data_IF_297318089438
#
_entry.id   IF_297318089438
#
_cell.length_a   1.000
_cell.length_b   1.000
_cell.length_c   1.000
_cell.angle_alpha   90.00
_cell.angle_beta   90.00
_cell.angle_gamma   90.00
#
_symmetry.space_group_name_H-M   'P 1'
#
loop_
_entity.id
_entity.type
_entity.pdbx_description
1 polymer ?
#
# COMPACT_ATOMS: atom_id res chain seq x y z
N UNK A 1 -5.55 42.66 52.98
CA UNK A 1 -5.42 42.14 53.99
C UNK A 1 -4.52 40.67 53.23
N UNK A 2 -3.13 40.67 54.28
CA UNK A 2 -2.54 40.68 55.21
C UNK A 2 -2.28 39.22 55.40
N UNK A 3 -1.25 38.84 55.80
CA UNK A 3 -1.01 38.06 57.28
C UNK A 3 -1.00 36.33 56.95
N UNK A 4 0.00 35.76 56.67
CA UNK A 4 1.04 34.98 57.85
C UNK A 4 0.80 33.96 58.32
N UNK A 5 1.71 32.47 58.12
CA UNK A 5 2.31 31.80 58.93
C UNK A 5 2.94 31.10 58.45
N UNK A 6 4.50 31.00 59.21
CA UNK A 6 5.06 30.32 60.22
C UNK A 6 5.04 28.75 60.40
N UNK A 7 6.37 28.15 60.38
CA UNK A 7 6.90 27.18 60.96
C UNK A 7 8.33 26.44 60.32
N UNK A 8 9.61 27.41 61.12
CA UNK A 8 10.57 27.12 62.19
C UNK A 8 10.77 25.41 62.05
N UNK A 9 12.07 25.33 62.13
CA UNK A 9 12.96 24.58 62.43
C UNK A 9 14.23 24.97 62.44
N UNK A 10 15.27 25.70 63.69
CA UNK A 10 16.16 25.70 63.58
C UNK A 10 16.38 24.35 65.13
N UNK A 11 17.52 24.01 65.13
CA UNK A 11 18.39 23.06 66.46
C UNK A 11 19.42 23.02 65.46
N UNK A 12 20.85 23.69 66.06
CA UNK A 12 21.63 23.18 66.08
C UNK A 12 22.32 22.44 67.67
N UNK A 13 23.64 21.34 67.68
CA UNK A 13 24.30 21.20 68.45
C UNK A 13 25.69 20.46 68.27
N UNK A 14 26.60 20.75 68.22
CA UNK A 14 27.69 20.38 68.29
C UNK A 14 28.36 18.53 68.08
N UNK A 15 29.54 18.46 67.83
CA UNK A 15 30.33 17.38 68.24
C UNK A 15 31.71 16.49 67.81
N UNK A 16 32.04 16.63 67.03
CA UNK A 16 33.48 16.00 66.93
C UNK A 16 34.42 16.64 66.44
N UNK A 17 35.55 17.12 67.25
CA UNK A 17 36.88 17.44 67.74
C UNK A 17 37.63 15.90 67.12
N UNK A 18 38.16 15.76 66.12
CA UNK A 18 39.24 14.85 66.00
C UNK A 18 39.93 15.27 65.00
N UNK A 19 41.66 15.83 65.90
CA UNK A 19 42.58 16.39 65.35
C UNK A 19 43.19 15.31 64.88
N UNK A 20 43.90 15.05 63.59
CA UNK A 20 45.09 14.56 63.06
C UNK A 20 46.02 15.17 62.55
N UNK A 21 46.59 16.21 62.82
CA UNK A 21 48.27 16.59 62.75
C UNK A 21 49.08 15.45 62.52
N UNK A 22 49.43 15.09 61.20
CA UNK A 22 50.52 14.91 60.08
C UNK A 22 51.78 15.41 60.63
N UNK A 23 52.50 15.60 61.02
CA UNK A 23 53.90 16.01 61.22
C UNK A 23 54.18 15.74 59.59
N UNK A 24 55.09 16.93 58.80
CA UNK A 24 55.83 17.45 58.14
C UNK A 24 57.06 16.64 58.45
N UNK A 25 57.38 15.70 57.61
CA UNK A 25 58.78 15.28 57.56
C UNK A 25 59.85 16.31 57.00
N UNK A 26 61.00 16.67 57.38
CA UNK A 26 62.16 17.75 56.81
C UNK A 26 62.19 17.94 54.97
N UNK A 27 61.91 18.23 54.42
CA UNK A 27 61.96 18.83 52.56
C UNK A 27 61.31 19.28 51.99
N UNK A 28 59.76 19.58 52.20
CA UNK A 28 58.92 19.95 51.14
C UNK A 28 58.80 22.02 51.32
N UNK A 29 59.37 22.42 50.36
CA UNK A 29 59.43 23.96 49.99
C UNK A 29 57.76 24.34 50.16
N UNK A 30 57.67 25.62 50.94
CA UNK A 30 56.09 26.14 51.46
C UNK A 30 55.29 26.55 50.14
N UNK A 31 54.07 25.64 50.78
CA UNK A 31 52.53 26.09 49.02
C UNK A 31 52.59 27.73 48.80
N UNK A 32 52.93 27.88 47.37
CA UNK A 32 52.87 29.40 47.02
C UNK A 32 51.84 29.68 47.26
N UNK A 33 51.49 31.00 47.01
CA UNK A 33 50.04 31.48 47.01
C UNK A 33 49.33 31.09 45.40
N UNK A 34 48.06 31.23 45.45
CA UNK A 34 47.40 30.39 44.22
C UNK A 34 47.17 31.43 42.97
N UNK A 35 48.23 32.58 43.36
CA UNK A 35 48.46 33.53 42.12
C UNK A 35 49.29 33.35 40.86
N UNK A 36 50.86 32.75 41.56
CA UNK A 36 51.72 32.36 41.45
C UNK A 36 51.73 31.05 40.39
N UNK A 37 50.89 29.67 40.39
CA UNK A 37 50.50 29.11 40.61
C UNK A 37 50.25 28.70 38.62
N UNK A 38 49.27 29.13 38.39
CA UNK A 38 48.70 29.31 37.05
C UNK A 38 49.41 29.95 36.25
N UNK A 39 50.85 30.82 36.77
CA UNK A 39 51.43 31.47 35.49
C UNK A 39 52.26 30.73 35.47
N UNK A 40 52.84 29.91 36.46
CA UNK A 40 53.79 29.04 36.23
C UNK A 40 53.40 27.32 35.56
N UNK A 41 52.21 27.26 35.51
CA UNK A 41 51.56 26.20 34.33
C UNK A 41 51.46 26.76 33.09
N UNK A 42 51.09 28.28 32.67
CA UNK A 42 51.76 28.29 31.55
C UNK A 42 52.58 28.50 30.94
N UNK A 43 53.55 29.01 31.79
CA UNK A 43 54.44 28.54 31.69
C UNK A 43 55.45 27.75 30.73
N UNK A 44 54.96 26.38 31.81
CA UNK A 44 55.42 25.01 31.37
C UNK A 44 54.88 24.55 30.51
N UNK A 45 53.93 24.86 30.46
CA UNK A 45 52.37 24.39 28.99
C UNK A 45 53.72 24.60 27.29
N UNK A 46 54.42 26.45 27.89
CA UNK A 46 54.84 26.50 26.46
C UNK A 46 56.64 26.21 26.67
N UNK A 47 57.02 25.46 27.31
CA UNK A 47 58.23 24.74 27.68
C UNK A 47 58.30 23.23 27.23
N UNK A 48 57.02 22.05 27.40
CA UNK A 48 56.31 20.87 26.91
C UNK A 48 56.78 21.36 25.15
N UNK A 49 56.85 22.15 24.55
CA UNK A 49 57.02 22.54 23.69
C UNK A 49 58.38 22.43 22.75
N UNK A 50 59.38 22.32 23.86
CA UNK A 50 60.87 22.17 23.68
C UNK A 50 61.35 20.74 22.87
N UNK A 51 62.43 20.98 21.67
CA UNK A 51 62.79 19.45 21.20
C UNK A 51 63.37 18.84 21.94
N UNK A 52 63.96 19.45 23.13
CA UNK A 52 64.73 17.95 23.90
C UNK A 52 64.06 17.49 24.60
N UNK A 53 63.50 16.16 24.86
CA UNK A 53 62.82 15.11 25.45
C UNK A 53 63.36 15.51 27.23
N UNK A 54 64.60 15.37 27.59
CA UNK A 54 64.60 15.72 28.93
C UNK A 54 64.12 17.19 29.86
N UNK A 55 64.31 17.86 28.82
CA UNK A 55 63.09 19.15 29.28
C UNK A 55 62.04 19.09 29.32
N UNK A 56 61.22 18.40 28.21
CA UNK A 56 59.52 18.14 28.25
C UNK A 56 59.19 17.43 29.71
N UNK A 57 59.87 16.14 29.54
CA UNK A 57 59.81 15.16 30.87
C UNK A 57 59.99 15.92 32.17
N UNK A 58 61.10 16.82 32.66
CA UNK A 58 61.02 17.78 33.80
C UNK A 58 59.91 18.27 33.88
N UNK A 59 59.59 19.11 32.96
CA UNK A 59 58.18 20.21 33.02
C UNK A 59 57.22 19.04 33.01
N UNK A 60 57.03 17.72 32.93
CA UNK A 60 55.53 17.17 32.52
C UNK A 60 56.00 16.57 34.78
N UNK A 61 56.82 16.60 35.01
CA UNK A 61 57.18 15.70 36.63
C UNK A 61 56.75 16.82 37.48
N UNK A 62 56.95 18.45 37.20
CA UNK A 62 57.05 19.61 37.63
C UNK A 62 55.70 19.73 38.04
N UNK A 63 54.68 19.36 36.70
CA UNK A 63 53.42 19.49 36.81
C UNK A 63 52.65 18.77 37.09
N UNK A 64 52.91 17.18 37.30
CA UNK A 64 52.63 16.22 38.75
C UNK A 64 52.58 16.51 39.41
N UNK A 65 53.95 16.77 40.24
CA UNK A 65 53.87 16.98 41.77
C UNK A 65 53.22 18.62 42.09
N UNK A 66 52.71 19.32 41.45
CA UNK A 66 51.65 20.40 41.71
C UNK A 66 50.23 19.85 41.83
N UNK A 67 50.16 18.35 41.52
CA UNK A 67 49.17 18.20 41.98
C UNK A 67 47.53 18.58 41.90
N UNK A 68 46.86 18.49 42.13
CA UNK A 68 45.54 19.23 41.91
C UNK A 68 45.17 20.41 41.31
N UNK A 69 46.12 20.87 41.73
CA UNK A 69 46.39 22.47 41.48
C UNK A 69 46.95 22.53 39.47
N UNK A 70 47.60 21.71 39.36
CA UNK A 70 47.69 21.66 37.67
C UNK A 70 46.90 20.63 37.12
N UNK A 71 45.07 20.69 37.46
CA UNK A 71 44.51 19.97 36.61
C UNK A 71 44.32 20.96 35.09
N UNK A 72 44.58 22.20 34.94
CA UNK A 72 44.35 23.25 33.93
C UNK A 72 44.90 22.49 32.84
N UNK A 73 46.01 22.11 33.11
CA UNK A 73 47.10 21.19 32.59
C UNK A 73 47.14 19.58 31.77
N UNK A 74 44.96 19.39 32.01
CA UNK A 74 45.51 17.71 32.09
C UNK A 74 45.45 17.64 30.46
N UNK A 75 44.90 18.76 29.23
CA UNK A 75 44.90 18.50 28.09
C UNK A 75 46.30 17.82 27.10
N UNK A 76 46.92 18.78 27.92
CA UNK A 76 48.72 18.97 27.02
C UNK A 76 49.11 17.22 27.91
N UNK A 77 48.76 17.23 29.16
CA UNK A 77 49.63 16.24 29.59
C UNK A 77 49.21 14.88 28.69
N UNK A 78 47.55 15.11 28.53
CA UNK A 78 47.30 13.96 27.38
C UNK A 78 47.50 13.90 25.95
N UNK A 79 48.20 15.33 25.68
CA UNK A 79 48.80 14.95 24.34
C UNK A 79 50.29 14.06 24.62
N UNK A 80 50.96 14.68 25.50
CA UNK A 80 52.17 14.31 26.14
C UNK A 80 52.56 12.83 26.21
N UNK A 81 51.25 11.99 26.39
CA UNK A 81 51.14 10.96 26.25
C UNK A 81 51.31 9.79 24.75
N UNK A 82 51.09 11.02 23.74
CA UNK A 82 51.38 10.34 22.40
C UNK A 82 53.20 11.01 21.93
N UNK A 83 53.63 11.29 23.09
CA UNK A 83 55.07 12.00 22.46
C UNK A 83 56.18 10.55 22.35
N UNK A 84 56.88 10.68 21.19
CA UNK A 84 57.95 9.86 20.70
C UNK A 84 58.82 8.91 21.85
N UNK A 85 58.97 10.01 23.26
CA UNK A 85 60.19 9.07 24.09
C UNK A 85 59.01 8.38 25.12
N UNK A 86 59.57 7.58 25.17
CA UNK A 86 58.99 6.53 25.75
C UNK A 86 59.06 6.86 27.78
N UNK A 87 60.06 8.07 28.24
CA UNK A 87 60.16 8.52 29.20
C UNK A 87 59.16 9.47 29.50
N UNK A 88 58.75 10.33 28.39
CA UNK A 88 58.11 11.19 28.38
C UNK A 88 56.51 10.68 28.60
N UNK A 89 56.15 9.76 27.61
CA UNK A 89 54.71 9.16 27.95
C UNK A 89 54.31 8.75 29.75
N UNK A 90 55.54 8.11 30.02
CA UNK A 90 55.72 7.27 31.53
C UNK A 90 55.36 8.28 32.81
N UNK A 91 56.42 9.31 32.64
CA UNK A 91 56.01 10.85 33.47
C UNK A 91 54.57 11.68 32.56
N UNK A 92 54.09 11.44 31.70
CA UNK A 92 52.88 12.11 31.33
C UNK A 92 51.56 11.49 32.53
N UNK A 93 51.57 9.42 32.14
CA UNK A 93 51.14 9.03 33.08
C UNK A 93 51.12 9.05 34.26
N UNK A 94 52.11 9.24 34.79
CA UNK A 94 52.02 9.52 36.31
C UNK A 94 51.86 10.90 36.81
N UNK A 95 51.92 11.61 35.96
CA UNK A 95 51.56 12.91 36.33
C UNK A 95 50.07 13.47 36.36
N UNK A 96 49.64 12.75 34.95
CA UNK A 96 47.71 12.34 35.30
C UNK A 96 47.13 11.88 36.62
N UNK A 97 48.05 10.51 37.12
CA UNK A 97 47.36 10.32 38.26
C UNK A 97 47.58 11.06 39.29
N UNK A 98 48.39 11.73 39.94
CA UNK A 98 48.64 12.61 40.88
C UNK A 98 47.72 14.11 40.78
N UNK A 99 47.54 14.27 39.53
CA UNK A 99 46.80 15.52 39.52
C UNK A 99 45.16 15.24 39.50
N UNK A 100 44.83 13.69 39.11
CA UNK A 100 43.46 12.96 39.26
C UNK A 100 43.55 11.83 39.34
N UNK A 101 43.35 11.40 40.84
CA UNK A 101 43.57 10.13 41.01
C UNK A 101 42.25 8.73 40.52
N UNK A 102 41.28 9.81 40.21
CA UNK A 102 40.35 8.79 39.47
C UNK A 102 39.92 8.65 38.13
N UNK A 103 41.08 9.48 37.46
CA UNK A 103 41.15 9.67 35.85
C UNK A 103 41.70 8.41 35.72
N UNK A 104 40.80 7.42 35.08
CA UNK A 104 41.00 6.08 34.44
C UNK A 104 41.37 6.24 33.20
N UNK A 105 43.18 6.32 33.16
CA UNK A 105 43.38 6.37 31.40
C UNK A 105 43.33 5.31 30.82
N UNK A 106 42.33 5.29 29.64
CA UNK A 106 42.12 4.67 29.00
C UNK A 106 43.97 3.85 28.25
N UNK A 107 44.70 2.54 29.13
CA UNK A 107 45.71 2.55 28.38
C UNK A 107 46.76 2.16 29.96
N UNK A 108 46.63 2.61 30.88
CA UNK A 108 47.62 2.09 31.57
C UNK A 108 47.10 0.69 32.27
N UNK A 109 48.09 -0.13 30.98
CA UNK A 109 47.83 -1.67 31.67
C UNK A 109 49.35 -1.26 31.02
N UNK A 110 50.25 -1.49 32.26
CA UNK A 110 51.82 -1.94 32.21
C UNK A 110 52.29 -3.31 31.79
N UNK A 111 52.39 -3.68 30.52
CA UNK A 111 53.30 -4.32 29.95
C UNK A 111 52.65 -5.83 29.50
N UNK A 112 52.03 -5.91 28.11
CA UNK A 112 52.78 -6.84 27.12
C UNK A 112 52.54 -6.79 25.90
N UNK A 113 52.80 -6.71 24.73
CA UNK A 113 52.48 -6.10 23.68
C UNK A 113 51.47 -6.39 22.79
N UNK A 114 50.64 -5.43 21.86
CA UNK A 114 50.27 -6.03 20.68
C UNK A 114 49.85 -5.11 19.49
N UNK A 115 50.60 -4.22 19.27
CA UNK A 115 50.61 -3.80 17.28
C UNK A 115 49.89 -4.22 16.54
N UNK A 116 49.40 -5.87 16.73
CA UNK A 116 47.81 -6.43 16.03
C UNK A 116 46.83 -6.36 16.52
N UNK A 117 46.36 -6.34 17.62
CA UNK A 117 45.27 -6.50 18.54
C UNK A 117 44.57 -4.65 18.19
N UNK A 118 45.07 -3.55 18.31
CA UNK A 118 44.83 -2.54 17.81
C UNK A 118 43.74 -2.47 16.76
N UNK A 119 45.00 -3.04 15.65
CA UNK A 119 44.29 -3.31 13.99
C UNK A 119 43.61 -3.99 14.08
N UNK A 120 43.04 -5.19 14.48
CA UNK A 120 42.45 -6.48 14.60
C UNK A 120 41.14 -5.56 15.47
N UNK A 121 41.15 -5.07 16.56
CA UNK A 121 39.94 -4.33 17.02
C UNK A 121 39.36 -3.29 15.65
N UNK A 122 40.03 -2.40 15.37
CA UNK A 122 39.66 -1.44 14.22
C UNK A 122 39.01 -1.83 12.90
N UNK A 123 39.67 -3.17 12.73
CA UNK A 123 38.73 -3.73 11.77
C UNK A 123 37.52 -4.18 12.08
N UNK A 124 37.56 -5.22 13.17
CA UNK A 124 36.17 -5.63 13.87
C UNK A 124 34.60 -4.66 13.85
N UNK A 125 35.43 -3.37 14.20
CA UNK A 125 34.69 -2.06 14.59
C UNK A 125 34.16 -1.76 13.43
N UNK A 126 35.46 -1.58 12.11
CA UNK A 126 34.66 -1.54 10.81
C UNK A 126 33.92 -1.89 10.32
N UNK A 127 33.78 -3.69 10.21
CA UNK A 127 33.12 -4.38 10.22
C UNK A 127 31.74 -4.60 10.63
N UNK A 128 31.90 -4.37 12.12
CA UNK A 128 30.84 -4.24 13.07
C UNK A 128 29.84 -2.74 12.39
N UNK A 129 30.25 -1.60 12.12
CA UNK A 129 29.92 -0.82 11.77
C UNK A 129 28.71 -0.32 10.80
N UNK A 130 29.56 -1.71 9.15
CA UNK A 130 28.70 -1.51 7.93
C UNK A 130 27.85 -2.55 8.16
N UNK A 131 28.12 -3.76 8.97
CA UNK A 131 26.68 -4.61 9.68
C UNK A 131 26.02 -3.99 9.99
N UNK A 132 25.78 -3.46 11.23
CA UNK A 132 24.99 -1.87 11.84
C UNK A 132 24.13 -0.85 10.37
N UNK A 133 24.50 -0.61 9.84
CA UNK A 133 24.29 0.11 8.76
C UNK A 133 23.66 -0.75 7.72
N UNK A 134 23.97 -1.89 7.50
CA UNK A 134 23.42 -2.69 6.46
C UNK A 134 22.33 -3.37 7.22
N UNK A 135 22.00 -4.00 8.46
CA UNK A 135 21.13 -4.08 9.44
C UNK A 135 19.64 -2.61 9.53
N UNK A 136 20.16 -2.00 9.20
CA UNK A 136 19.05 -0.41 9.37
C UNK A 136 18.46 -0.39 8.41
N UNK A 137 19.41 -0.52 6.85
CA UNK A 137 18.67 -0.31 5.57
C UNK A 137 17.85 -1.38 5.42
N UNK A 138 18.26 -2.63 5.73
CA UNK A 138 17.21 -3.75 5.65
C UNK A 138 16.15 -3.73 6.57
N UNK A 139 16.06 -3.09 8.08
CA UNK A 139 14.92 -2.97 8.56
C UNK A 139 14.25 -1.95 7.97
N UNK A 140 14.69 -0.85 7.49
CA UNK A 140 13.56 0.29 6.27
C UNK A 140 13.21 -0.64 4.94
N UNK A 141 13.85 -1.56 4.70
CA UNK A 141 13.15 -2.22 3.69
C UNK A 141 12.26 -3.39 4.13
N UNK A 142 12.40 -4.09 5.22
CA UNK A 142 11.49 -4.68 5.73
C UNK A 142 10.16 -4.05 5.98
N UNK A 143 10.25 -2.85 6.53
CA UNK A 143 9.01 -1.76 6.82
C UNK A 143 8.28 -1.59 6.05
N UNK A 144 9.10 -1.36 4.21
CA UNK A 144 8.41 -0.63 3.51
C UNK A 144 7.48 -2.00 2.98
N UNK A 145 8.16 -3.19 2.81
CA UNK A 145 7.67 -4.58 1.94
C UNK A 145 6.19 -4.42 3.22
N UNK A 146 6.56 -4.55 4.55
CA UNK A 146 5.53 -4.63 5.39
C UNK A 146 4.32 -3.75 5.65
N UNK A 147 5.02 -2.05 5.47
CA UNK A 147 3.25 -1.46 4.79
C UNK A 147 2.70 -2.23 2.99
N UNK A 148 3.69 -2.34 2.08
CA UNK A 148 3.08 -3.36 1.12
C UNK A 148 1.90 -4.27 1.36
N UNK A 149 2.54 -5.10 1.89
CA UNK A 149 2.23 -6.27 2.20
C UNK A 149 0.75 -6.17 3.22
N UNK A 150 0.46 -5.12 4.00
CA UNK A 150 -0.86 -4.72 4.92
C UNK A 150 -1.84 -3.95 3.83
N UNK A 151 -1.22 -3.01 2.98
CA UNK A 151 -1.55 -2.40 1.82
C UNK A 151 -2.69 -3.83 0.92
N UNK A 152 -1.70 -4.98 0.58
CA UNK A 152 -2.09 -5.25 -0.51
C UNK A 152 -3.32 -6.85 0.31
N UNK A 153 -2.84 -6.93 1.54
CA UNK A 153 -4.33 -7.59 2.14
C UNK A 153 -5.11 -6.97 2.20
N UNK A 154 -5.27 -5.68 2.17
CA UNK A 154 -6.50 -4.61 2.54
C UNK A 154 -7.36 -4.61 1.34
N UNK A 155 -6.39 -4.52 -0.13
CA UNK A 155 -7.48 -4.91 -1.33
C UNK A 155 -7.95 -5.92 -1.22
N UNK A 156 -7.38 -7.25 -1.07
CA UNK A 156 -7.98 -8.77 -1.27
C UNK A 156 -9.14 -8.66 -0.64
N UNK A 157 -9.11 -8.04 1.41
CA UNK A 157 -10.36 -7.81 1.70
C UNK A 157 -11.74 -7.41 1.06
N UNK A 158 -10.95 -6.05 0.57
CA UNK A 158 -12.05 -5.20 -0.05
C UNK A 158 -12.73 -6.16 -1.69
N UNK A 159 -11.61 -6.48 -2.31
CA UNK A 159 -12.52 -7.38 -3.23
C UNK A 159 -12.90 -8.70 -3.12
N UNK A 160 -12.74 -9.47 -1.82
CA UNK A 160 -13.77 -10.58 -1.23
C UNK A 160 -14.87 -10.20 -1.02
N UNK A 161 -14.98 -8.71 -0.08
CA UNK A 161 -16.25 -8.40 0.60
C UNK A 161 -17.04 -7.92 -0.63
N UNK A 162 -16.45 -7.49 -1.63
CA UNK A 162 -17.53 -7.11 -3.33
C UNK A 162 -17.94 -8.65 -3.68
N UNK A 163 -16.93 -9.54 -4.40
CA UNK A 163 -17.10 -10.98 -4.25
C UNK A 163 -18.44 -11.50 -3.99
N UNK A 164 -18.05 -11.58 -1.89
CA UNK A 164 -19.45 -12.04 -1.69
C UNK A 164 -20.65 -11.59 -2.33
N UNK A 165 -20.83 -10.02 -1.77
CA UNK A 165 -21.53 -9.40 -2.11
C UNK A 165 -22.86 -9.72 -3.52
N UNK A 166 -21.65 -9.41 -4.19
CA UNK A 166 -22.07 -10.22 -5.70
C UNK A 166 -22.97 -11.07 -5.64
N UNK A 167 -22.03 -12.24 -5.01
CA UNK A 167 -22.59 -14.03 -4.90
C UNK A 167 -23.69 -13.68 -4.33
N UNK A 168 -23.95 -13.06 -3.07
CA UNK A 168 -25.59 -13.12 -2.39
C UNK A 168 -26.42 -12.65 -3.34
N UNK A 169 -26.06 -11.17 -4.26
CA UNK A 169 -27.03 -10.71 -4.78
C UNK A 169 -27.58 -11.87 -6.63
N UNK A 170 -26.69 -12.42 -6.51
CA UNK A 170 -26.53 -13.57 -7.84
C UNK A 170 -27.87 -14.78 -7.19
N UNK A 171 -27.26 -15.37 -5.86
CA UNK A 171 -28.23 -15.99 -5.42
C UNK A 171 -29.22 -15.51 -4.66
N UNK A 172 -29.83 -14.32 -4.52
CA UNK A 172 -31.15 -13.99 -4.52
C UNK A 172 -31.80 -13.68 -5.77
N UNK A 173 -31.37 -13.55 -6.83
CA UNK A 173 -31.89 -13.42 -8.71
C UNK A 173 -32.24 -14.88 -8.79
N UNK A 174 -31.84 -15.98 -8.79
CA UNK A 174 -31.81 -17.31 -8.77
C UNK A 174 -32.91 -17.53 -8.00
N UNK A 175 -33.11 -17.42 -7.04
CA UNK A 175 -34.07 -17.57 -6.22
C UNK A 175 -35.18 -17.06 -6.46
N UNK A 176 -35.33 -16.02 -7.19
CA UNK A 176 -36.85 -15.20 -8.04
C UNK A 176 -36.86 -15.56 -9.19
N UNK A 177 -35.93 -16.70 -9.82
CA UNK A 177 -36.01 -16.65 -11.47
C UNK A 177 -36.27 -18.46 -11.17
N UNK A 178 -36.36 -19.02 -9.98
CA UNK A 178 -36.81 -19.97 -9.64
C UNK A 178 -38.59 -20.07 -9.34
N UNK A 179 -38.70 -19.26 -8.35
CA UNK A 179 -40.08 -19.07 -8.19
C UNK A 179 -40.98 -18.28 -9.63
N UNK A 180 -40.83 -17.60 -10.20
CA UNK A 180 -41.12 -17.15 -11.61
C UNK A 180 -41.36 -18.34 -12.04
N UNK A 181 -40.53 -19.00 -12.29
CA UNK A 181 -40.49 -20.69 -12.96
C UNK A 181 -41.44 -21.60 -12.15
N UNK A 182 -41.87 -21.75 -11.21
CA UNK A 182 -42.95 -22.76 -10.39
C UNK A 182 -43.97 -21.61 -11.06
N UNK A 183 -44.07 -20.40 -10.78
CA UNK A 183 -45.72 -18.95 -11.33
C UNK A 183 -45.77 -19.72 -12.84
N UNK A 184 -44.47 -19.55 -13.18
CA UNK A 184 -45.09 -19.91 -14.52
C UNK A 184 -45.41 -21.47 -15.37
N UNK A 185 -45.21 -22.50 -14.11
CA UNK A 185 -45.87 -23.84 -14.59
C UNK A 185 -46.99 -24.12 -13.96
N UNK A 186 -47.26 -23.38 -13.00
CA UNK A 186 -48.49 -23.57 -12.04
C UNK A 186 -49.91 -22.41 -13.49
N UNK A 187 -49.29 -21.14 -13.72
CA UNK A 187 -50.13 -20.69 -14.70
C UNK A 187 -50.71 -21.65 -15.97
N UNK A 188 -49.37 -22.14 -15.97
CA UNK A 188 -49.65 -23.27 -17.55
C UNK A 188 -50.64 -24.20 -17.35
N UNK A 189 -50.03 -24.78 -16.07
CA UNK A 189 -51.32 -26.23 -15.41
C UNK A 189 -52.93 -25.55 -15.50
N UNK A 190 -53.07 -23.93 -14.85
CA UNK A 190 -54.29 -23.46 -14.64
C UNK A 190 -54.95 -23.59 -16.71
N UNK A 191 -54.39 -23.11 -17.21
CA UNK A 191 -54.34 -22.61 -18.33
C UNK A 191 -54.55 -24.05 -19.41
N UNK A 192 -53.64 -25.12 -18.73
CA UNK A 192 -54.27 -26.54 -19.24
C UNK A 192 -55.42 -26.96 -18.85
N UNK A 193 -55.97 -27.00 -17.53
CA UNK A 193 -57.48 -27.23 -17.07
C UNK A 193 -58.21 -26.38 -17.57
N UNK A 194 -58.13 -25.37 -18.06
CA UNK A 194 -59.16 -24.35 -18.89
C UNK A 194 -59.24 -25.13 -20.03
N UNK A 195 -57.93 -25.28 -20.76
CA UNK A 195 -58.62 -25.68 -22.31
C UNK A 195 -58.78 -27.16 -22.63
N UNK A 196 -58.62 -27.81 -21.09
CA UNK A 196 -59.67 -29.67 -21.30
C UNK A 196 -60.80 -29.48 -20.78
N UNK A 197 -61.48 -28.24 -19.81
CA UNK A 197 -62.81 -27.72 -19.94
C UNK A 197 -63.73 -27.05 -21.21
N UNK A 198 -62.49 -26.82 -22.08
CA UNK A 198 -63.22 -26.00 -23.55
C UNK A 198 -62.36 -26.90 -24.67
N UNK A 199 -62.12 -28.06 -24.66
CA UNK A 199 -62.20 -28.61 -25.90
C UNK A 199 -62.93 -29.88 -26.34
N UNK A 200 -64.31 -29.49 -27.74
CA UNK A 200 -63.92 -29.30 -28.35
C UNK A 200 -63.00 -28.35 -29.32
N UNK A 201 -61.86 -28.45 -29.73
CA UNK A 201 -61.03 -27.93 -30.75
C UNK A 201 -59.69 -27.51 -30.76
N UNK A 202 -59.26 -29.03 -30.98
CA UNK A 202 -57.25 -29.00 -31.31
C UNK A 202 -57.33 -28.03 -32.05
N UNK A 203 -56.05 -27.09 -31.52
CA UNK A 203 -55.38 -26.20 -32.16
C UNK A 203 -54.40 -26.16 -32.50
N UNK A 204 -53.67 -27.10 -33.18
CA UNK A 204 -52.02 -26.91 -33.80
C UNK A 204 -51.08 -25.20 -33.44
N UNK A 205 -50.04 -25.34 -33.07
CA UNK A 205 -49.26 -24.21 -33.04
C UNK A 205 -49.73 -23.05 -33.29
N UNK A 206 -50.35 -22.06 -32.78
CA UNK A 206 -50.84 -20.68 -33.43
C UNK A 206 -49.85 -20.28 -33.62
N UNK A 207 -49.93 -20.61 -35.03
CA UNK A 207 -49.38 -19.65 -36.39
C UNK A 207 -50.28 -18.76 -36.44
N UNK A 208 -50.00 -17.39 -35.95
CA UNK A 208 -51.29 -16.32 -36.13
C UNK A 208 -51.19 -15.94 -37.57
N UNK A 209 -51.60 -16.98 -38.37
CA UNK A 209 -52.44 -16.88 -39.90
C UNK A 209 -53.32 -16.05 -39.93
N UNK A 210 -53.71 -15.12 -40.50
CA UNK A 210 -55.62 -14.76 -40.43
C UNK A 210 -56.01 -15.98 -41.03
N UNK A 211 -57.01 -15.79 -40.88
CA UNK A 211 -58.36 -17.34 -40.43
C UNK A 211 -58.71 -17.59 -42.34
N UNK A 212 -58.57 -16.17 -43.17
CA UNK A 212 -58.81 -16.45 -44.27
C UNK A 212 -57.81 -16.62 -45.44
N UNK A 213 -57.89 -17.25 -46.53
CA UNK A 213 -57.22 -17.40 -47.49
C UNK A 213 -56.51 -15.58 -48.14
N UNK A 214 -56.15 -15.17 -47.39
CA UNK A 214 -55.31 -13.94 -47.72
C UNK A 214 -54.40 -13.78 -48.68
N UNK A 215 -54.60 -13.23 -49.90
CA UNK A 215 -53.69 -13.43 -50.55
C UNK A 215 -53.38 -11.56 -51.40
N UNK A 216 -52.17 -10.74 -51.68
CA UNK A 216 -52.09 -9.56 -52.07
C UNK A 216 -50.53 -9.46 -52.68
N UNK A 217 -50.30 -8.56 -52.86
CA UNK A 217 -49.03 -8.06 -53.53
C UNK A 217 -48.05 -6.68 -53.02
N UNK A 218 -47.22 -7.18 -52.91
CA UNK A 218 -46.29 -5.91 -52.25
C UNK A 218 -46.23 -4.67 -52.83
N UNK A 219 -46.70 -3.63 -52.63
CA UNK A 219 -47.18 -2.42 -53.08
C UNK A 219 -45.46 -1.11 -53.28
N UNK A 220 -44.54 -1.72 -52.33
CA UNK A 220 -43.53 -1.03 -51.76
C UNK A 220 -42.50 -1.58 -50.70
N UNK A 221 -41.28 -1.35 -51.13
CA UNK A 221 -40.36 -1.24 -50.37
C UNK A 221 -39.14 -0.79 -50.08
N UNK A 222 -39.34 -0.05 -48.63
CA UNK A 222 -38.34 0.47 -48.28
C UNK A 222 -37.03 -0.38 -47.72
N UNK A 223 -35.77 -0.28 -48.12
CA UNK A 223 -35.05 -0.68 -47.99
C UNK A 223 -33.71 -0.39 -47.10
N UNK A 224 -34.42 1.14 -46.58
CA UNK A 224 -33.80 1.64 -45.50
C UNK A 224 -34.24 1.34 -44.12
N UNK A 225 -35.46 0.99 -44.45
CA UNK A 225 -36.35 1.43 -42.84
C UNK A 225 -36.16 -0.20 -42.71
N UNK A 226 -36.18 -1.19 -43.76
CA UNK A 226 -36.56 -2.54 -43.30
C UNK A 226 -38.03 -2.87 -43.74
N UNK A 227 -39.26 -2.21 -43.98
CA UNK A 227 -39.97 -2.23 -43.94
C UNK A 227 -40.81 -2.65 -45.13
N UNK A 228 -42.12 -3.20 -45.52
CA UNK A 228 -42.49 -3.78 -46.50
C UNK A 228 -43.98 -3.44 -46.46
N UNK A 229 -44.45 -2.62 -47.41
CA UNK A 229 -46.20 -2.37 -47.49
C UNK A 229 -46.88 -3.46 -48.30
N UNK A 230 -47.62 -4.15 -47.79
CA UNK A 230 -48.40 -4.81 -48.40
C UNK A 230 -50.08 -4.03 -48.94
N UNK A 231 -50.41 -4.33 -50.16
CA UNK A 231 -51.92 -4.28 -50.63
C UNK A 231 -53.05 -4.76 -50.18
N UNK A 232 -52.42 -5.29 -48.55
CA UNK A 232 -53.72 -5.93 -47.66
C UNK A 232 -53.96 -5.65 -46.12
N UNK A 233 -55.04 -5.23 -46.32
CA UNK A 233 -55.68 -4.42 -44.67
C UNK A 233 -56.25 -5.44 -43.61
N UNK A 234 -56.87 -4.76 -42.84
CA UNK A 234 -57.84 -5.43 -41.47
C UNK A 234 -58.91 -5.41 -42.51
N UNK A 235 -59.53 -4.88 -43.89
CA UNK A 235 -60.77 -5.46 -44.15
C UNK A 235 -60.39 -6.63 -44.69
N UNK A 236 -59.42 -7.41 -45.49
CA UNK A 236 -59.00 -8.58 -45.98
C UNK A 236 -58.67 -9.51 -44.50
N UNK A 237 -59.15 -8.87 -43.09
CA UNK A 237 -58.94 -9.56 -41.79
C UNK A 237 -57.27 -10.00 -41.41
N UNK A 238 -56.52 -9.03 -42.03
CA UNK A 238 -54.49 -8.94 -41.40
C UNK A 238 -55.31 -8.09 -39.67
N UNK A 239 -54.17 -8.69 -38.93
CA UNK A 239 -53.77 -8.01 -37.62
C UNK A 239 -52.67 -7.68 -37.55
N UNK A 240 -52.37 -7.32 -36.80
CA UNK A 240 -51.15 -6.70 -35.77
C UNK A 240 -50.24 -8.42 -35.13
N UNK A 241 -49.46 -8.55 -35.77
CA UNK A 241 -48.89 -9.70 -35.43
C UNK A 241 -48.72 -10.80 -36.38
N UNK A 242 -49.58 -10.76 -37.52
CA UNK A 242 -49.75 -12.01 -38.30
C UNK A 242 -49.11 -12.31 -38.92
N UNK A 243 -48.47 -13.48 -39.51
CA UNK A 243 -47.18 -13.32 -40.62
C UNK A 243 -47.60 -13.92 -41.77
N UNK A 244 -47.39 -13.44 -42.80
CA UNK A 244 -47.33 -13.65 -44.24
C UNK A 244 -46.05 -14.33 -44.88
N UNK A 245 -46.35 -15.19 -46.23
CA UNK A 245 -45.52 -15.58 -46.94
C UNK A 245 -45.12 -14.63 -47.94
N UNK A 246 -43.34 -14.68 -48.30
CA UNK A 246 -43.49 -13.82 -49.64
C UNK A 246 -43.12 -14.77 -50.56
N UNK A 247 -43.07 -14.57 -51.78
CA UNK A 247 -42.82 -15.38 -52.86
C UNK A 247 -42.75 -14.71 -54.45
N UNK A 248 -41.33 -15.05 -54.97
CA UNK A 248 -41.44 -14.33 -56.43
C UNK A 248 -41.94 -15.50 -57.61
N UNK A 249 -43.09 -14.96 -58.36
CA UNK A 249 -43.48 -15.92 -59.56
C UNK A 249 -42.99 -16.18 -60.64
N UNK A 250 -42.32 -14.66 -60.97
CA UNK A 250 -41.74 -15.03 -62.34
C UNK A 250 -40.19 -14.44 -62.14
N UNK A 251 -38.84 -14.92 -63.10
CA UNK A 251 -39.03 -16.08 -63.87
C UNK A 251 -39.18 -17.46 -63.73
N UNK A 252 -38.60 -17.45 -61.96
CA UNK A 252 -38.67 -18.67 -61.57
C UNK A 252 -39.74 -18.52 -60.57
N UNK A 253 -40.56 -19.62 -59.65
CA UNK A 253 -41.44 -19.36 -58.31
C UNK A 253 -39.80 -19.82 -57.73
N UNK A 254 -40.18 -18.92 -56.56
CA UNK A 254 -39.15 -18.41 -55.35
C UNK A 254 -39.57 -17.97 -54.39
N UNK A 255 -39.11 -19.16 -52.90
CA UNK A 255 -39.94 -18.54 -51.60
C UNK A 255 -38.76 -17.68 -51.30
N UNK A 256 -39.52 -16.43 -50.76
CA UNK A 256 -38.10 -15.16 -50.32
C UNK A 256 -38.24 -14.94 -48.76
N UNK A 257 -39.78 -15.73 -47.91
CA UNK A 257 -39.36 -15.93 -46.35
C UNK A 257 -40.61 -15.37 -45.95
N UNK A 258 -40.49 -15.08 -44.99
CA UNK A 258 -41.91 -14.91 -44.20
C UNK A 258 -41.60 -13.55 -43.67
N UNK A 259 -42.68 -12.69 -43.74
CA UNK A 259 -43.34 -11.25 -42.91
C UNK A 259 -43.86 -10.88 -41.87
N UNK A 260 -43.60 -10.67 -41.04
CA UNK A 260 -44.01 -10.52 -40.13
C UNK A 260 -44.83 -9.20 -39.87
N UNK A 261 -46.17 -8.89 -39.38
CA UNK A 261 -47.40 -7.34 -39.51
C UNK A 261 -47.11 -6.99 -38.60
N UNK A 262 -46.21 -5.58 -38.42
CA UNK A 262 -46.02 -4.41 -37.45
C UNK A 262 -47.12 -3.41 -37.27
N UNK A 263 -47.86 -3.39 -38.52
CA UNK A 263 -49.24 -2.36 -38.10
C UNK A 263 -50.10 -2.60 -39.66
N UNK A 264 -51.65 -2.76 -39.22
CA UNK A 264 -52.53 -2.79 -40.17
C UNK A 264 -53.52 -1.43 -40.33
N UNK A 265 -53.54 -1.49 -41.67
CA UNK A 265 -54.66 0.13 -41.82
C UNK A 265 -55.68 -0.72 -42.69
N UNK A 266 -57.08 0.00 -43.02
CA UNK A 266 -57.59 -0.59 -43.65
C UNK A 266 -57.83 -1.49 -44.78
N UNK A 267 -57.05 -0.75 -45.73
CA UNK A 267 -56.72 -1.31 -47.34
C UNK A 267 -55.15 -1.81 -47.22
N UNK A 268 -54.05 -1.51 -46.39
CA UNK A 268 -52.74 -1.97 -46.68
C UNK A 268 -52.30 -2.24 -45.00
N UNK A 269 -50.89 -2.91 -45.10
CA UNK A 269 -50.41 -3.19 -43.70
C UNK A 269 -48.92 -3.34 -43.90
N UNK A 270 -48.45 -2.73 -42.77
CA UNK A 270 -46.52 -2.67 -42.99
C UNK A 270 -45.94 -4.27 -42.05
N UNK A 271 -45.07 -4.72 -42.72
CA UNK A 271 -44.42 -5.80 -42.53
C UNK A 271 -42.99 -5.67 -42.37
N UNK A 272 -42.39 -6.38 -41.37
CA UNK A 272 -40.99 -6.61 -41.27
C UNK A 272 -40.49 -7.90 -41.66
N UNK A 273 -39.81 -8.30 -42.44
CA UNK A 273 -39.36 -9.67 -42.42
C UNK A 273 -38.14 -10.41 -41.17
N UNK A 274 -38.93 -11.61 -41.18
CA UNK A 274 -38.14 -11.99 -39.89
C UNK A 274 -36.79 -13.26 -40.22
N UNK A 275 -36.47 -12.56 -41.62
CA UNK A 275 -35.02 -13.32 -41.48
C UNK A 275 -33.96 -12.90 -41.85
N UNK A 276 -32.27 -13.26 -41.64
CA UNK A 276 -31.30 -12.69 -41.46
C UNK A 276 -30.87 -13.49 -42.94
N UNK A 277 -30.57 -12.31 -43.73
CA UNK A 277 -29.81 -12.85 -45.31
C UNK A 277 -30.98 -12.47 -46.12
N UNK A 278 -31.60 -11.99 -47.42
CA UNK A 278 -31.08 -10.39 -47.82
C UNK A 278 -32.39 -9.43 -47.90
N UNK A 279 -32.06 -8.58 -47.02
CA UNK A 279 -33.10 -7.46 -47.54
C UNK A 279 -33.51 -6.65 -48.64
N UNK A 280 -32.39 -7.40 -49.92
CA UNK A 280 -32.47 -6.79 -51.05
C UNK A 280 -33.06 -7.60 -51.87
N UNK A 281 -33.82 -8.41 -51.76
CA UNK A 281 -34.49 -10.13 -52.38
C UNK A 281 -35.87 -9.89 -52.39
N UNK A 282 -36.93 -8.79 -51.87
CA UNK A 282 -38.03 -8.40 -51.81
C UNK A 282 -38.51 -7.49 -52.71
N UNK A 283 -38.79 -6.85 -53.99
CA UNK A 283 -39.58 -6.17 -55.13
C UNK A 283 -41.04 -5.86 -55.10
N UNK A 284 -41.21 -4.74 -55.61
CA UNK A 284 -42.50 -4.45 -55.66
C UNK A 284 -43.22 -5.69 -56.55
N UNK A 285 -44.10 -5.98 -56.21
CA UNK A 285 -44.88 -6.63 -57.17
C UNK A 285 -44.74 -8.56 -56.65
N UNK A 286 -43.64 -8.62 -55.94
CA UNK A 286 -43.52 -9.88 -55.16
C UNK A 286 -44.65 -9.81 -54.83
N UNK A 287 -45.19 -11.53 -54.18
CA UNK A 287 -46.77 -12.05 -54.12
C UNK A 287 -46.74 -12.65 -52.64
N UNK A 288 -47.62 -11.91 -51.51
CA UNK A 288 -47.77 -12.65 -50.58
C UNK A 288 -49.26 -13.08 -50.36
N UNK A 289 -48.76 -14.36 -49.17
CA UNK A 289 -49.97 -15.16 -48.73
C UNK A 289 -50.03 -15.39 -47.06
N UNK A 290 -51.15 -15.85 -46.81
CA UNK A 290 -51.04 -16.26 -45.17
C UNK A 290 -51.16 -17.91 -45.41
N UNK A 291 -51.15 -18.44 -45.95
CA UNK A 291 -50.94 -19.84 -46.12
C UNK A 291 -50.95 -20.43 -47.93
N UNK A 292 -50.20 -21.34 -48.39
CA UNK A 292 -49.69 -22.13 -49.16
C UNK A 292 -51.24 -22.49 -50.28
N UNK A 293 -51.59 -21.92 -51.13
CA UNK A 293 -52.81 -22.94 -51.68
C UNK A 293 -51.98 -23.68 -52.67
N UNK A 294 -52.05 -25.39 -52.01
CA UNK A 294 -52.06 -26.69 -52.97
C UNK A 294 -52.69 -26.52 -54.56
N UNK A 295 -52.08 -26.89 -55.47
CA UNK A 295 -53.35 -26.97 -56.61
C UNK A 295 -54.28 -28.14 -56.24
N UNK A 296 -55.78 -27.71 -56.07
CA UNK A 296 -56.43 -28.62 -56.46
C UNK A 296 -56.94 -29.21 -57.89
#
# INVERSE_FOLDING_TARGET
>A
MRFQARMLWSALVMGFCGTLVASPGPGEPPPAPPGETQATIARYVKEMKNPDPLVRQQVIQALGAMGPSARSAMPILREALLDSVDEVKSAAAAALQQIDPNNIIPGADLGTGTKGSDVELTRIRLELGKAQQEIVSLRKVGADQEAKIAALQKQVKESQDKATAAQSARDGLQVRIQHLQEALEEKTRELARLQSGTATVRSKPVVNSPSENVGGNVVDCDLQSGLVVVDLGSDAGLLKGNTLEVFRLEPRPLYLGTLHIVDVQAHQAVGRPVSPLKVNAIQKGDRVASKIQGPS
#
